data_IF_479283671124
#
_entry.id   IF_479283671124
#
_cell.length_a   1.000
_cell.length_b   1.000
_cell.length_c   1.000
_cell.angle_alpha   90.00
_cell.angle_beta   90.00
_cell.angle_gamma   90.00
#
_symmetry.space_group_name_H-M   'P 1'
#
loop_
_entity.id
_entity.type
_entity.pdbx_description
1 polymer ?
#
# COMPACT_ATOMS: atom_id res chain seq x y z
N UNK A 1 0.91 -4.61 -1.50
CA UNK A 1 -0.11 -5.25 -0.54
C UNK A 1 -1.14 -4.51 -0.94
N UNK A 2 -2.53 -4.70 -0.97
CA UNK A 2 -3.71 -4.16 -1.42
C UNK A 2 -4.69 -4.13 -0.10
N UNK A 3 -5.68 -3.36 0.42
CA UNK A 3 -6.56 -3.24 1.55
C UNK A 3 -7.64 -3.42 0.76
N UNK A 4 -8.70 -4.09 1.33
CA UNK A 4 -9.89 -3.87 1.35
C UNK A 4 -10.77 -3.02 2.12
N UNK A 5 -12.13 -2.89 1.75
CA UNK A 5 -13.16 -1.62 2.23
C UNK A 5 -12.77 -1.80 4.08
N UNK A 6 -12.42 -2.49 4.44
CA UNK A 6 -12.07 -2.98 6.20
C UNK A 6 -11.00 -2.55 6.62
N UNK A 7 -9.94 -2.47 5.58
CA UNK A 7 -8.14 -2.40 5.82
C UNK A 7 -7.96 -3.47 6.10
N UNK A 8 -8.62 -4.77 5.65
CA UNK A 8 -7.96 -6.06 5.56
C UNK A 8 -6.59 -5.77 4.58
N UNK A 9 -5.40 -6.00 4.87
CA UNK A 9 -4.47 -6.38 3.97
C UNK A 9 -4.32 -7.86 2.82
N UNK A 10 -4.27 -7.71 1.99
CA UNK A 10 -3.77 -8.83 1.06
C UNK A 10 -2.59 -8.75 0.29
N UNK A 11 -1.90 -9.36 -0.38
CA UNK A 11 -0.90 -9.57 -1.29
C UNK A 11 -1.31 -10.34 -2.28
N UNK A 12 -1.55 -10.01 -3.83
CA UNK A 12 -2.23 -10.87 -4.74
C UNK A 12 -1.12 -11.91 -5.20
N UNK A 13 -1.01 -12.77 -5.47
CA UNK A 13 -0.05 -13.97 -5.87
C UNK A 13 -0.38 -14.02 -7.48
N UNK A 14 0.82 -14.54 -8.33
CA UNK A 14 0.63 -14.51 -9.45
C UNK A 14 -0.14 -15.94 -9.51
N UNK A 15 -0.86 -16.06 -10.92
CA UNK A 15 -1.24 -17.24 -11.19
C UNK A 15 -2.56 -17.70 -10.37
N UNK A 16 -3.04 -17.34 -9.34
CA UNK A 16 -3.83 -17.43 -8.28
C UNK A 16 -5.11 -16.44 -8.96
N UNK A 17 -6.28 -17.73 -9.21
CA UNK A 17 -7.74 -16.50 -10.02
C UNK A 17 -7.97 -16.22 -8.30
N UNK A 18 -8.25 -15.42 -8.43
CA UNK A 18 -9.48 -14.63 -7.25
C UNK A 18 -10.45 -14.35 -7.78
N UNK A 19 -11.64 -14.81 -7.13
CA UNK A 19 -13.06 -13.92 -7.49
C UNK A 19 -13.38 -12.48 -7.11
N UNK A 20 -14.32 -11.70 -7.23
CA UNK A 20 -15.02 -10.66 -7.38
C UNK A 20 -14.96 -9.85 -6.04
N UNK A 21 -15.30 -11.02 -4.63
CA UNK A 21 -14.92 -10.51 -3.59
C UNK A 21 -13.15 -10.78 -2.66
N UNK A 22 -12.41 -11.64 -3.70
CA UNK A 22 -11.27 -11.95 -2.86
C UNK A 22 -9.94 -10.88 -3.54
N UNK A 23 -10.26 -10.13 -4.36
CA UNK A 23 -9.33 -9.36 -4.87
C UNK A 23 -9.45 -7.96 -4.08
N UNK A 24 -8.73 -7.24 -3.75
CA UNK A 24 -8.74 -5.90 -2.93
C UNK A 24 -8.59 -5.17 -4.07
N UNK A 25 -9.71 -4.00 -3.77
CA UNK A 25 -9.74 -3.14 -4.84
C UNK A 25 -9.12 -1.57 -4.56
N UNK A 26 -8.72 -1.67 -2.83
CA UNK A 26 -8.40 -0.21 -2.13
C UNK A 26 -6.90 -0.07 -2.35
N UNK A 27 -6.69 0.93 -1.62
CA UNK A 27 -4.65 1.41 -1.75
C UNK A 27 -3.78 0.22 -1.61
N UNK A 28 -2.86 0.64 -2.49
CA UNK A 28 -1.75 -0.15 -2.40
C UNK A 28 -0.92 0.61 -0.65
N UNK A 29 -0.85 -0.15 0.06
CA UNK A 29 -0.17 -0.26 1.14
C UNK A 29 1.48 -0.64 0.93
N UNK A 30 2.27 0.39 0.74
CA UNK A 30 4.05 -0.05 0.85
C UNK A 30 4.28 -0.06 2.09
N UNK A 31 4.63 -1.76 1.87
CA UNK A 31 5.27 -1.95 3.95
C UNK A 31 6.73 -3.16 2.50
N UNK A 32 7.57 -3.43 3.60
CA UNK A 32 8.98 -4.70 3.43
C UNK A 32 8.32 -5.58 2.36
N UNK A 33 7.46 -6.51 3.05
CA UNK A 33 6.75 -7.42 2.25
C UNK A 33 6.32 -7.44 1.03
N UNK A 34 6.57 -6.20 0.45
CA UNK A 34 5.15 -5.72 -1.08
C UNK A 34 6.18 -5.07 -1.92
N UNK A 35 7.41 -5.95 -2.39
CA UNK A 35 8.32 -5.34 -3.62
C UNK A 35 8.17 -6.35 -4.58
N UNK A 36 8.24 -7.37 -4.83
CA UNK A 36 9.31 -7.85 -5.87
C UNK A 36 8.10 -8.48 -7.11
N UNK A 37 6.59 -8.90 -6.85
CA UNK A 37 5.71 -9.71 -7.79
C UNK A 37 4.39 -9.54 -7.29
N UNK A 38 4.13 -8.29 -7.65
CA UNK A 38 2.46 -7.87 -7.70
C UNK A 38 1.84 -7.96 -8.98
N UNK A 39 0.48 -8.69 -8.74
CA UNK A 39 -0.85 -8.45 -9.69
C UNK A 39 -1.19 -7.05 -9.43
N UNK A 40 -1.40 -6.57 -9.81
CA UNK A 40 -2.55 -5.05 -9.77
C UNK A 40 -3.29 -4.85 -10.56
N UNK A 41 -4.45 -5.34 -9.50
CA UNK A 41 -6.10 -5.02 -9.83
C UNK A 41 -6.37 -4.42 -10.89
N UNK A 42 -7.26 -4.58 -11.87
CA UNK A 42 -7.86 -3.73 -12.66
C UNK A 42 -8.79 -2.57 -11.99
N UNK A 43 -9.12 -2.63 -10.76
CA UNK A 43 -9.88 -2.10 -10.39
C UNK A 43 -9.52 -1.21 -9.05
N UNK A 44 -8.82 -1.49 -8.72
CA UNK A 44 -7.85 -1.30 -7.51
C UNK A 44 -7.70 1.13 -7.71
N UNK A 45 -7.81 1.21 -6.57
CA UNK A 45 -8.22 3.04 -5.90
C UNK A 45 -7.01 3.65 -6.96
N UNK A 46 -6.16 3.28 -7.37
CA UNK A 46 -4.91 4.30 -7.32
C UNK A 46 -4.38 4.87 -6.90
N UNK A 47 -4.54 4.66 -5.43
CA UNK A 47 -4.11 5.01 -4.75
C UNK A 47 -2.77 4.58 -3.71
N UNK A 48 -1.34 5.25 -3.74
CA UNK A 48 -0.45 4.42 -3.27
C UNK A 48 0.16 5.30 -1.63
N UNK A 49 -0.08 4.25 -0.63
CA UNK A 49 -0.08 4.61 0.80
C UNK A 49 1.66 4.47 1.25
N UNK A 50 2.14 4.86 1.99
CA UNK A 50 3.29 4.25 2.90
C UNK A 50 4.15 5.42 3.90
N UNK A 51 5.43 5.53 4.24
CA UNK A 51 5.79 6.40 4.67
C UNK A 51 6.63 7.62 3.50
N UNK A 52 7.30 8.14 3.66
CA UNK A 52 7.83 9.43 2.25
C UNK A 52 9.20 8.78 1.90
N UNK A 53 9.81 7.79 2.99
CA UNK A 53 11.21 7.29 2.35
C UNK A 53 10.48 6.20 1.38
N UNK A 54 9.20 5.25 1.80
CA UNK A 54 8.90 4.06 0.84
C UNK A 54 8.64 4.63 -0.12
N UNK A 55 7.49 5.76 -0.58
CA UNK A 55 7.16 6.49 -1.49
C UNK A 55 8.13 6.83 -2.35
N UNK A 56 9.52 7.39 -1.81
CA UNK A 56 10.26 8.27 -2.50
C UNK A 56 10.95 7.22 -3.04
N UNK A 57 11.42 6.08 -2.26
CA UNK A 57 12.19 4.64 -3.15
C UNK A 57 10.59 3.90 -4.24
N UNK A 58 9.74 3.65 -3.81
CA UNK A 58 8.83 2.94 -4.55
C UNK A 58 8.90 3.72 -5.99
N UNK A 59 8.80 4.96 -6.07
CA UNK A 59 9.00 5.69 -7.18
C UNK A 59 10.23 5.75 -8.00
N UNK A 60 11.63 5.82 -7.15
CA UNK A 60 12.73 6.11 -7.99
C UNK A 60 12.84 4.46 -8.72
N UNK A 61 12.08 3.20 -7.77
CA UNK A 61 11.84 2.13 -8.48
C UNK A 61 11.37 1.51 -9.58
N UNK A 62 10.25 2.74 -9.85
CA UNK A 62 9.06 2.42 -10.57
C UNK A 62 9.76 1.80 -12.05
N UNK A 63 10.43 0.83 -12.40
CA UNK A 63 10.59 1.07 -13.84
C UNK A 63 9.52 0.60 -14.41
N UNK A 64 8.59 -0.25 -13.89
CA UNK A 64 7.14 -0.68 -14.23
C UNK A 64 6.28 0.33 -14.67
N UNK A 65 5.69 -0.13 -16.12
CA UNK A 65 4.72 1.01 -16.57
C UNK A 65 3.29 0.71 -15.57
N UNK A 66 3.24 -0.54 -14.73
CA UNK A 66 2.13 -0.74 -14.43
C UNK A 66 1.76 0.62 -12.74
N UNK A 67 2.46 1.13 -12.36
CA UNK A 67 2.73 2.01 -11.50
C UNK A 67 3.58 3.45 -12.12
N UNK A 68 3.40 3.64 -13.14
CA UNK A 68 4.20 4.61 -13.79
C UNK A 68 2.86 6.06 -14.44
N UNK A 69 1.87 4.81 -13.79
CA UNK A 69 0.65 6.39 -14.41
C UNK A 69 0.77 7.41 -13.86
N UNK A 70 0.46 8.38 -14.80
CA UNK A 70 0.55 10.23 -14.13
C UNK A 70 -1.13 10.24 -13.26
N UNK A 71 -1.53 9.05 -13.34
CA UNK A 71 -2.97 8.66 -12.60
C UNK A 71 -3.17 8.39 -11.15
N UNK A 72 -1.85 7.86 -10.73
CA UNK A 72 -1.76 7.71 -9.39
C UNK A 72 -1.45 8.43 -8.38
N UNK A 73 -2.25 8.07 -7.38
CA UNK A 73 -2.55 9.55 -6.20
C UNK A 73 -1.59 8.78 -4.92
N UNK A 74 -0.27 9.47 -4.70
CA UNK A 74 0.39 9.16 -3.68
C UNK A 74 0.07 9.82 -2.40
N UNK A 75 -0.35 9.39 -0.79
CA UNK A 75 -0.50 9.99 0.45
C UNK A 75 0.47 9.02 1.58
N UNK A 76 1.58 10.21 1.47
CA UNK A 76 2.58 10.04 2.60
C UNK A 76 1.33 9.74 4.04
N UNK A 77 2.00 8.88 5.06
CA UNK A 77 1.66 8.43 6.22
C UNK A 77 2.59 9.11 7.12
N UNK A 78 2.41 9.84 8.13
CA UNK A 78 3.09 10.56 9.05
C UNK A 78 3.55 9.71 10.34
N UNK A 79 4.41 9.29 11.23
CA UNK A 79 4.57 8.37 12.05
C UNK A 79 4.21 9.17 13.42
N UNK A 80 3.53 7.92 13.75
CA UNK A 80 2.86 8.41 15.00
C UNK A 80 1.52 9.28 14.48
N UNK A 81 0.84 9.58 13.69
CA UNK A 81 0.08 10.29 13.07
C UNK A 81 -1.08 9.39 12.53
N UNK A 82 -2.55 9.32 13.07
CA UNK A 82 -3.67 8.66 12.50
C UNK A 82 -3.87 9.73 10.98
N UNK A 83 -4.30 8.74 9.70
CA UNK A 83 -4.06 9.38 8.49
C UNK A 83 -5.32 8.36 8.37
N UNK A 84 -6.58 9.01 7.67
CA UNK A 84 -7.55 8.98 7.21
C UNK A 84 -7.22 8.94 5.42
N UNK A 85 -7.21 7.70 4.61
CA UNK A 85 -7.61 6.88 3.38
C UNK A 85 -9.23 7.37 2.92
N UNK A 86 -9.18 7.78 1.93
CA UNK A 86 -10.72 7.60 1.49
C UNK A 86 -10.38 6.64 -0.17
N UNK A 87 -11.17 6.20 -0.88
CA UNK A 87 -11.56 5.33 -1.44
C UNK A 87 -13.04 4.78 -1.95
N UNK A 88 -13.40 5.17 -2.91
CA UNK A 88 -14.46 4.62 -3.49
C UNK A 88 -15.85 4.24 -2.08
N UNK A 89 -15.94 5.75 -1.90
CA UNK A 89 -16.88 5.70 -0.65
C UNK A 89 -16.68 5.38 0.63
N UNK A 90 -15.31 4.37 0.77
CA UNK A 90 -15.05 4.21 2.15
C UNK A 90 -14.04 4.51 3.07
N UNK A 91 -13.74 5.08 4.03
CA UNK A 91 -12.46 5.22 4.57
C UNK A 91 -12.42 4.56 5.99
N UNK A 92 -11.20 4.41 5.60
CA UNK A 92 -9.70 3.61 6.72
C UNK A 92 -8.58 4.81 7.42
N UNK A 93 -8.71 4.42 8.43
CA UNK A 93 -7.57 5.29 9.19
C UNK A 93 -6.43 4.17 9.59
N UNK A 94 -5.30 4.60 9.20
CA UNK A 94 -3.88 3.98 9.19
C UNK A 94 -3.05 5.20 10.00
N UNK A 95 -2.09 4.24 10.98
CA UNK A 95 -1.22 4.73 11.76
C UNK A 95 -0.03 4.38 11.18
N UNK A 96 1.38 4.85 10.98
CA UNK A 96 2.58 4.36 10.91
C UNK A 96 2.92 4.55 12.24
N UNK A 97 3.47 3.29 12.88
CA UNK A 97 4.65 3.17 13.82
C UNK A 97 5.47 2.98 13.53
N UNK A 98 6.82 3.90 13.76
CA UNK A 98 8.13 3.55 13.45
C UNK A 98 8.60 2.11 14.44
N UNK A 99 9.23 0.90 14.01
CA UNK A 99 9.95 -0.05 14.47
C UNK A 99 11.25 -0.30 14.50
N UNK A 100 11.44 0.65 14.19
CA UNK A 100 13.57 0.28 14.44
C UNK A 100 14.22 1.00 13.07
N UNK A 101 15.29 -0.08 13.21
CA UNK A 101 15.98 -0.35 11.21
C UNK A 101 16.29 -1.33 10.96
N UNK A 102 16.11 -2.31 10.38
CA UNK A 102 16.69 -3.76 9.68
C UNK A 102 18.24 -3.82 9.60
N UNK A 103 18.61 -4.72 9.53
CA UNK A 103 20.18 -5.08 8.99
C UNK A 103 20.69 -4.49 8.08
N UNK A 104 20.24 -4.16 6.80
CA UNK A 104 20.81 -3.42 6.00
C UNK A 104 20.35 -1.65 6.11
N UNK A 105 19.82 -1.28 7.23
CA UNK A 105 19.44 0.14 7.36
C UNK A 105 18.18 1.05 7.27
N UNK A 106 17.36 -0.18 6.53
CA UNK A 106 16.39 0.54 5.92
C UNK A 106 15.45 0.42 7.58
N UNK A 107 14.51 1.51 7.56
CA UNK A 107 13.23 1.74 8.37
C UNK A 107 12.49 0.81 8.30
N UNK A 108 12.30 0.50 9.54
CA UNK A 108 10.84 -1.16 9.76
C UNK A 108 9.81 0.22 10.18
N UNK A 109 8.96 -0.12 9.37
CA UNK A 109 7.50 0.17 10.12
C UNK A 109 6.43 -0.32 10.37
N UNK A 110 5.57 -0.44 11.27
CA UNK A 110 4.40 -1.46 11.35
C UNK A 110 3.39 -0.29 11.35
N UNK A 111 2.30 -0.96 10.83
CA UNK A 111 1.26 -0.08 10.02
C UNK A 111 -0.07 -0.45 11.19
N UNK A 112 -0.66 0.24 11.72
CA UNK A 112 -2.02 -0.03 12.62
C UNK A 112 -2.82 0.51 11.89
N UNK A 113 -4.14 -0.29 11.64
CA UNK A 113 -5.61 -0.03 10.37
C UNK A 113 -6.55 0.13 11.47
N UNK A 114 -7.28 0.80 12.07
CA UNK A 114 -8.51 0.99 12.66
C UNK A 114 -9.63 1.19 11.26
N UNK A 115 -10.39 0.40 11.61
CA UNK A 115 -11.40 -0.28 10.64
C UNK A 115 -12.59 -0.12 11.67
#
# INVERSE_FOLDING_TARGET
MFLNDIGQPLILETGKKYGLFEEHRGPLLLSSAAFTEHIVPENWSKSVVGSEQDIIRFRSQAKSSVFNSENSFYKTIRPNKPTQIEYDGNQITITLIPAGKSENGLETTLYYIES
#
